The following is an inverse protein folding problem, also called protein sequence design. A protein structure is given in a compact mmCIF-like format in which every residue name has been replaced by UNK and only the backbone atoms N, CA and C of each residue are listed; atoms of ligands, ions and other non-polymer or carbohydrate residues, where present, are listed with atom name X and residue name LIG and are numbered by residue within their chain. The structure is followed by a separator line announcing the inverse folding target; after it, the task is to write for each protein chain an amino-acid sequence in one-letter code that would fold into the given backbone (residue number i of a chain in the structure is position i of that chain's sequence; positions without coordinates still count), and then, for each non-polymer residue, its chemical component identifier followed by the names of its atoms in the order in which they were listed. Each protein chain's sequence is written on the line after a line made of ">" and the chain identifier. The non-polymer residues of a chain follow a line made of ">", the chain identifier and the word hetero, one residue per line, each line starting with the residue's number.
data_IF_154183535968
#
_entry.id   IF_154183535968
#
_cell.length_a   1.000
_cell.length_b   1.000
_cell.length_c   1.000
_cell.angle_alpha   90.00
_cell.angle_beta   90.00
_cell.angle_gamma   90.00
#
_symmetry.space_group_name_H-M   'P 1'
#
loop_
_entity.id
_entity.type
_entity.pdbx_description
1 polymer ?
#
# COMPACT_ATOMS: atom_id res chain seq x y z
N UNK A 1 -11.70 -5.02 16.50
CA UNK A 1 -12.29 -4.99 15.86
C UNK A 1 -12.19 -3.90 14.17
N UNK A 2 -11.24 -3.89 12.80
CA UNK A 2 -11.10 -3.32 11.93
C UNK A 2 -11.76 -2.41 11.79
N UNK A 3 -11.66 -1.32 11.92
CA UNK A 3 -12.47 -0.25 11.25
C UNK A 3 -12.36 -0.05 10.00
N UNK A 4 -13.20 -0.58 9.22
CA UNK A 4 -13.44 0.01 7.90
C UNK A 4 -14.31 1.33 7.56
N UNK A 5 -13.95 1.92 6.72
CA UNK A 5 -14.50 3.44 7.03
C UNK A 5 -13.82 4.27 7.73
N UNK A 6 -13.04 3.84 8.69
CA UNK A 6 -12.54 5.18 9.86
C UNK A 6 -11.21 5.35 9.80
N UNK A 7 -10.14 4.78 8.87
CA UNK A 7 -9.11 5.03 8.42
C UNK A 7 -8.86 5.64 6.89
N UNK A 8 -8.02 6.30 6.78
CA UNK A 8 -7.66 7.14 5.79
C UNK A 8 -5.94 6.73 5.42
N UNK A 9 -5.67 6.55 4.26
CA UNK A 9 -4.55 6.14 4.34
C UNK A 9 -3.59 7.40 2.95
N UNK A 10 -2.72 7.68 3.02
CA UNK A 10 -2.08 8.86 2.29
C UNK A 10 -0.38 8.78 1.83
N UNK A 11 -0.14 8.56 0.88
CA UNK A 11 0.70 7.70 -0.20
C UNK A 11 1.48 9.26 0.10
N UNK A 12 2.85 9.17 0.64
CA UNK A 12 3.92 10.72 1.30
C UNK A 12 4.59 10.56 -0.21
N UNK A 13 4.76 10.38 -1.24
CA UNK A 13 5.84 10.87 -2.14
C UNK A 13 6.98 11.56 -1.62
N UNK A 14 7.33 12.28 -1.61
CA UNK A 14 8.66 12.83 -1.15
C UNK A 14 9.10 12.16 -0.11
N UNK A 15 8.44 11.76 1.01
CA UNK A 15 9.09 11.75 2.20
C UNK A 15 9.21 9.89 2.54
N UNK A 16 8.98 8.97 1.42
CA UNK A 16 8.92 7.83 1.47
C UNK A 16 8.09 7.26 2.88
N UNK A 17 6.95 7.60 2.58
CA UNK A 17 5.91 7.46 4.17
C UNK A 17 4.80 7.18 3.69
N UNK A 18 3.97 6.84 4.20
CA UNK A 18 2.40 6.54 4.72
C UNK A 18 1.41 7.30 5.57
N UNK A 19 1.46 8.05 5.66
CA UNK A 19 0.22 8.85 6.66
C UNK A 19 -1.56 7.70 6.97
N UNK A 20 -1.11 7.57 8.35
CA UNK A 20 -2.88 7.43 8.72
C UNK A 20 -3.30 8.08 9.28
N UNK A 21 -4.51 8.19 8.92
CA UNK A 21 -5.79 9.59 9.04
C UNK A 21 -6.33 9.31 9.82
N UNK A 22 -7.08 9.43 10.76
CA UNK A 22 -8.25 8.72 11.65
C UNK A 22 -9.29 9.76 11.10
N UNK A 23 -10.72 9.44 10.30
CA UNK A 23 -11.26 10.18 9.00
C UNK A 23 -12.74 10.71 11.00
N UNK A 24 -12.53 10.26 11.74
CA UNK A 24 -13.57 10.50 12.84
C UNK A 24 -13.10 12.06 13.56
N UNK A 25 -11.46 12.45 13.26
CA UNK A 25 -11.13 13.30 13.73
C UNK A 25 -9.95 14.19 12.44
N UNK A 26 -9.72 13.53 11.96
CA UNK A 26 -9.26 14.36 10.72
C UNK A 26 -8.00 14.71 10.87
N UNK A 27 -7.10 13.44 11.94
CA UNK A 27 -6.10 14.08 12.56
C UNK A 27 -5.58 12.54 11.96
N UNK A 28 -3.72 13.19 11.98
CA UNK A 28 -3.21 11.78 11.58
C UNK A 28 -2.44 11.22 13.02
N UNK A 29 -2.86 9.57 12.97
CA UNK A 29 -2.40 9.43 14.20
C UNK A 29 -1.31 8.36 13.89
N UNK A 30 -0.90 8.23 12.88
CA UNK A 30 0.55 7.16 12.79
C UNK A 30 1.18 7.75 11.22
N UNK A 31 2.45 7.60 11.16
CA UNK A 31 3.11 7.50 9.59
C UNK A 31 4.06 6.42 9.57
N UNK A 32 3.77 6.11 8.53
CA UNK A 32 4.71 4.46 8.29
C UNK A 32 5.51 4.67 7.00
N UNK A 33 7.04 4.12 7.33
CA UNK A 33 8.40 4.75 6.37
C UNK A 33 7.73 3.23 5.47
N UNK A 34 7.86 3.86 4.51
CA UNK A 34 8.11 2.16 3.20
C UNK A 34 8.67 2.23 2.26
N UNK A 35 9.31 2.27 1.01
CA UNK A 35 9.84 1.95 0.21
C UNK A 35 10.03 3.74 -0.82
N UNK A 36 10.81 3.89 -1.83
CA UNK A 36 10.94 5.33 -2.15
C UNK A 36 10.05 5.33 -3.31
N UNK A 37 9.70 6.71 -2.93
CA UNK A 37 8.43 7.19 -4.04
C UNK A 37 7.39 6.76 -4.44
N UNK A 38 6.35 6.39 -2.92
CA UNK A 38 5.30 5.73 -2.92
C UNK A 38 3.96 6.63 -3.65
N UNK A 39 3.40 5.80 -4.50
CA UNK A 39 2.46 6.46 -5.70
C UNK A 39 0.93 5.83 -5.13
N UNK A 40 0.77 4.19 -5.05
CA UNK A 40 -0.39 3.94 -4.92
C UNK A 40 -0.68 3.13 -3.89
N UNK A 41 -1.98 3.18 -3.31
CA UNK A 41 -2.36 2.54 -2.13
C UNK A 41 -3.34 1.69 -2.07
N UNK A 42 -3.73 0.55 -1.29
CA UNK A 42 -4.85 -0.18 -1.62
C UNK A 42 -5.14 -1.01 -0.15
N UNK A 43 -6.43 -0.83 0.30
CA UNK A 43 -6.48 -1.76 1.51
C UNK A 43 -7.08 -2.91 1.29
N UNK A 44 -6.66 -4.27 1.50
CA UNK A 44 -7.20 -5.89 1.04
C UNK A 44 -8.80 -5.65 1.75
N UNK A 45 -9.11 -6.79 1.30
CA UNK A 45 -10.41 -7.27 1.39
C UNK A 45 -10.99 -7.15 3.21
N UNK A 46 -10.27 -7.50 4.09
CA UNK A 46 -10.43 -7.92 5.30
C UNK A 46 -10.08 -5.88 6.32
N UNK A 47 -9.57 -5.40 5.64
CA UNK A 47 -8.73 -4.26 5.80
C UNK A 47 -7.65 -4.43 7.00
N UNK A 48 -7.46 -5.94 6.92
CA UNK A 48 -6.14 -6.39 7.48
C UNK A 48 -4.46 -6.12 7.39
N UNK A 49 -4.86 -5.82 5.84
CA UNK A 49 -3.72 -5.56 4.89
C UNK A 49 -3.66 -4.17 4.36
N UNK A 50 -2.74 -3.09 4.35
CA UNK A 50 -2.74 -1.94 3.52
C UNK A 50 -1.15 -2.76 2.45
N UNK A 51 -1.53 -2.50 0.93
CA UNK A 51 -0.23 -2.18 0.11
C UNK A 51 -0.20 -1.36 -0.52
N UNK A 52 1.17 -0.89 -0.38
CA UNK A 52 2.16 0.22 -1.60
C UNK A 52 2.56 -0.64 -2.45
N UNK A 53 2.69 0.57 -3.31
CA UNK A 53 3.70 0.70 -4.39
C UNK A 53 4.97 1.49 -4.43
N UNK A 54 5.85 0.92 -4.76
CA UNK A 54 7.26 2.21 -4.34
C UNK A 54 7.99 2.35 -5.37
N UNK A 55 7.46 3.45 -6.15
CA UNK A 55 7.87 3.78 -7.64
C UNK A 55 9.35 3.22 -8.00
N UNK A 56 10.39 3.99 -7.25
CA UNK A 56 11.83 4.27 -7.70
C UNK A 56 12.23 2.72 -6.81
N UNK A 57 11.78 2.20 -5.72
CA UNK A 57 12.31 0.95 -5.22
C UNK A 57 11.74 -0.15 -6.26
N UNK A 58 10.75 -0.15 -7.04
CA UNK A 58 10.60 -1.18 -8.06
C UNK A 58 9.95 -2.47 -7.04
N UNK A 59 9.61 -1.93 -6.04
CA UNK A 59 8.81 -2.73 -4.99
C UNK A 59 6.88 -2.37 -4.15
N UNK A 60 6.51 -3.59 -3.44
CA UNK A 60 5.38 -3.54 -2.99
C UNK A 60 5.34 -3.33 -1.54
N UNK A 61 5.46 -2.37 -0.61
CA UNK A 61 5.25 -2.90 0.77
C UNK A 61 3.67 -3.41 1.06
N UNK A 62 3.96 -4.40 2.29
CA UNK A 62 2.75 -4.63 2.90
C UNK A 62 2.51 -4.76 4.46
N UNK A 63 1.65 -3.87 4.71
CA UNK A 63 1.78 -3.33 6.16
C UNK A 63 0.36 -4.22 6.80
N UNK A 64 0.46 -4.32 7.83
CA UNK A 64 -0.52 -4.66 8.77
C UNK A 64 -1.08 -3.47 9.78
N UNK A 65 -2.33 -3.20 9.53
CA UNK A 65 -3.05 -2.04 9.36
C UNK A 65 -3.35 -1.70 10.91
N UNK A 66 -2.99 -3.12 11.91
CA UNK A 66 -3.83 -3.15 13.49
C UNK A 66 -2.49 -2.43 14.08
N UNK A 67 -1.14 -2.75 13.50
CA UNK A 67 0.18 -2.23 14.46
C UNK A 67 0.81 -1.65 13.53
N UNK A 68 0.75 -1.04 12.45
CA UNK A 68 1.30 -0.11 11.50
C UNK A 68 2.71 -0.68 10.99
N UNK A 69 2.90 -2.22 10.95
CA UNK A 69 4.15 -2.39 10.93
C UNK A 69 3.95 -3.37 9.33
N UNK A 70 5.34 -2.46 8.91
CA UNK A 70 5.85 -2.98 7.72
C UNK A 70 6.37 -4.68 7.65
N UNK A 71 5.17 -6.09 6.90
CA UNK A 71 5.45 -7.41 7.12
C UNK A 71 6.33 -7.74 6.30
N UNK A 72 6.33 -7.33 4.68
CA UNK A 72 7.12 -7.41 3.95
C UNK A 72 7.13 -6.47 2.60
N UNK A 73 8.18 -6.54 1.84
CA UNK A 73 8.71 -5.91 0.99
C UNK A 73 8.64 -6.91 -0.53
N UNK A 74 7.92 -6.92 -1.56
CA UNK A 74 7.79 -7.74 -2.56
C UNK A 74 8.63 -6.62 -3.65
N UNK A 75 9.41 -7.67 -4.73
CA UNK A 75 9.73 -6.99 -5.60
C UNK A 75 8.87 -7.00 -6.94
N UNK A 76 8.49 -6.22 -7.46
CA UNK A 76 8.12 -5.98 -8.89
C UNK A 76 8.05 -5.57 -9.95
N UNK A 77 7.46 -5.16 -10.90
CA UNK A 77 8.13 -4.87 -12.15
C UNK A 77 8.98 -3.17 -12.19
N UNK A 78 9.48 -2.58 -12.92
CA UNK A 78 9.98 -1.46 -12.65
C UNK A 78 9.21 -0.40 -12.59
N UNK A 79 9.01 0.69 -12.11
CA UNK A 79 8.52 1.93 -11.63
C UNK A 79 6.91 1.45 -11.73
N UNK A 80 6.92 0.60 -10.63
CA UNK A 80 5.19 0.68 -10.43
C UNK A 80 4.38 1.52 -10.50
N UNK A 81 3.29 2.23 -10.26
CA UNK A 81 2.45 2.83 -10.57
C UNK A 81 0.84 2.59 -9.67
N UNK A 82 0.12 1.99 -10.38
CA UNK A 82 -1.33 1.40 -10.35
C UNK A 82 -1.37 0.13 -9.60
N UNK A 83 -2.61 -0.03 -8.74
CA UNK A 83 -2.38 -1.22 -7.99
C UNK A 83 -4.15 -1.80 -7.93
N UNK A 84 -4.40 -3.02 -7.76
CA UNK A 84 -5.90 -3.23 -7.09
C UNK A 84 -5.93 -4.76 -6.80
N UNK A 85 -6.49 -5.03 -5.75
CA UNK A 85 -6.68 -6.12 -4.65
C UNK A 85 -7.97 -6.87 -5.25
N UNK A 86 -7.52 -8.55 -5.79
CA UNK A 86 -9.21 -8.96 -5.94
C UNK A 86 -9.97 -8.99 -4.71
N UNK A 87 -11.02 -9.16 -5.24
CA UNK A 87 -12.48 -9.08 -4.05
C UNK A 87 -12.72 -10.20 -3.07
N UNK A 88 -11.79 -11.51 -3.76
CA UNK A 88 -11.61 -12.41 -2.44
C UNK A 88 -10.25 -12.37 -1.25
N UNK A 89 -9.22 -11.30 -1.75
CA UNK A 89 -8.04 -10.78 -1.06
C UNK A 89 -6.98 -11.54 -1.38
N UNK A 90 -6.56 -12.34 -2.38
CA UNK A 90 -6.14 -13.59 -2.72
C UNK A 90 -5.33 -12.76 -3.27
N UNK A 91 -5.26 -11.87 -4.29
CA UNK A 91 -3.93 -11.22 -5.22
C UNK A 91 -3.99 -10.03 -5.18
N UNK A 92 -2.96 -9.49 -5.39
CA UNK A 92 -2.85 -7.98 -5.87
C UNK A 92 -2.20 -7.68 -7.44
N UNK A 93 -3.04 -7.03 -7.90
CA UNK A 93 -2.44 -6.42 -9.68
C UNK A 93 -1.56 -5.26 -9.73
N UNK A 94 -0.44 -5.15 -9.67
CA UNK A 94 0.37 -3.92 -9.43
C UNK A 94 0.62 -3.31 -11.36
N UNK A 95 0.79 -2.85 -11.60
CA UNK A 95 1.12 -1.74 -13.56
C UNK A 95 3.18 -1.54 -12.78
N UNK A 96 3.05 -2.00 -13.84
CA UNK A 96 4.78 -1.47 -13.89
C UNK A 96 5.14 -0.89 -15.21
N UNK A 97 5.36 0.57 -15.21
CA UNK A 97 5.37 1.49 -16.08
C UNK A 97 6.64 1.23 -17.32
N UNK A 98 7.45 1.22 -17.06
CA UNK A 98 8.84 0.70 -17.69
C UNK A 98 9.00 -0.77 -18.14
N UNK A 99 7.42 -1.70 -17.64
CA UNK A 99 8.40 -3.07 -18.43
C UNK A 99 7.45 -3.24 -18.53
N UNK A 100 6.11 -2.27 -19.30
CA UNK A 100 4.60 -2.19 -19.95
C UNK A 100 3.79 -4.25 -19.78
N UNK A 101 4.32 -4.60 -18.01
CA UNK A 101 3.15 -4.98 -18.06
C UNK A 101 2.43 -5.12 -16.70
N UNK A 102 1.63 -6.46 -16.23
CA UNK A 102 0.63 -6.22 -14.99
C UNK A 102 1.22 -7.05 -14.24
N UNK A 103 1.49 -7.48 -12.71
CA UNK A 103 2.27 -8.49 -12.30
C UNK A 103 0.72 -8.87 -11.09
N UNK A 104 0.52 -10.32 -11.42
CA UNK A 104 -0.35 -10.72 -9.93
C UNK A 104 0.59 -11.17 -9.10
N UNK A 105 -0.20 -10.83 -7.60
CA UNK A 105 0.82 -11.51 -6.68
C UNK A 105 -0.06 -11.63 -5.37
N UNK A 106 0.50 -13.07 -5.17
CA UNK A 106 -0.32 -13.48 -4.14
C UNK A 106 -0.01 -13.25 -2.12
N UNK A 107 -1.07 -13.02 -2.09
CA UNK A 107 -1.56 -12.48 -0.61
C UNK A 107 -1.03 -13.05 0.80
#
# INVERSE_FOLDING_TARGET
>A
MGGFGTLLYVTNQGSDSVSVISTITNAVIATIPVGNTPKGVAVGGLGTRLYVVNADSDTMSVINTDTYAVLRTVPVGANPGGMAVSPDGKSVYVTSQNDDTVTAIGT
#
